data_IF_516235155254
#
_entry.id   IF_516235155254
#
_cell.length_a   1.000
_cell.length_b   1.000
_cell.length_c   1.000
_cell.angle_alpha   90.00
_cell.angle_beta   90.00
_cell.angle_gamma   90.00
#
_symmetry.space_group_name_H-M   'P 1'
#
loop_
_entity.id
_entity.type
_entity.pdbx_description
1 polymer ?
#
# COMPACT_ATOMS: atom_id res chain seq x y z
N UNK A 1 -43.18 13.47 -4.91
CA UNK A 1 -43.09 12.10 -4.75
C UNK A 1 -41.34 12.59 -4.58
N UNK A 2 -40.45 12.44 -3.40
CA UNK A 2 -39.04 12.36 -3.44
C UNK A 2 -39.61 10.95 -3.92
N UNK A 3 -37.95 11.11 -5.37
CA UNK A 3 -37.31 9.89 -5.84
C UNK A 3 -37.07 8.99 -4.49
N UNK A 4 -37.20 8.27 -4.56
CA UNK A 4 -36.65 7.00 -3.46
C UNK A 4 -35.32 6.62 -4.56
N UNK A 5 -34.20 7.41 -3.93
CA UNK A 5 -32.96 6.83 -4.37
C UNK A 5 -32.74 5.41 -3.49
N UNK A 6 -32.74 4.42 -4.50
CA UNK A 6 -32.91 3.40 -4.47
C UNK A 6 -31.24 2.77 -3.86
N UNK A 7 -31.14 2.48 -2.32
CA UNK A 7 -29.69 2.53 -1.42
C UNK A 7 -29.47 0.95 -2.34
N UNK A 8 -28.14 1.53 -2.95
CA UNK A 8 -27.53 0.28 -3.69
C UNK A 8 -26.89 -0.58 -2.54
N UNK A 9 -26.43 -1.95 -2.77
CA UNK A 9 -25.78 -2.47 -1.90
C UNK A 9 -24.46 -2.28 -2.37
N UNK A 10 -23.34 -2.74 -1.29
CA UNK A 10 -21.80 -1.85 -1.22
C UNK A 10 -20.95 -2.71 -2.72
N UNK A 11 -21.73 -3.58 -3.04
CA UNK A 11 -20.84 -4.11 -4.15
C UNK A 11 -21.58 -3.20 -5.72
N UNK A 12 -22.71 -2.72 -5.69
CA UNK A 12 -22.81 -2.00 -6.81
C UNK A 12 -22.71 -0.52 -6.42
N UNK A 13 -22.20 -0.13 -5.68
CA UNK A 13 -21.30 1.67 -5.67
C UNK A 13 -20.16 1.42 -6.44
N UNK A 14 -20.09 2.80 -7.12
CA UNK A 14 -19.23 2.98 -7.76
C UNK A 14 -18.96 2.00 -8.90
N UNK A 15 -20.37 1.38 -9.62
CA UNK A 15 -20.39 0.11 -10.47
C UNK A 15 -21.25 1.00 -11.54
N UNK A 16 -21.13 1.30 -12.33
CA UNK A 16 -22.30 1.42 -14.06
C UNK A 16 -23.38 0.75 -13.69
N UNK A 17 -24.55 1.31 -14.60
CA UNK A 17 -25.77 0.44 -14.03
C UNK A 17 -25.42 -1.05 -14.43
N UNK A 18 -25.08 -1.06 -16.06
CA UNK A 18 -25.29 -1.96 -17.17
C UNK A 18 -24.23 -2.97 -16.49
N UNK A 19 -23.14 -2.39 -15.62
CA UNK A 19 -22.29 -3.45 -15.51
C UNK A 19 -22.72 -3.99 -13.84
N UNK A 20 -23.64 -4.06 -13.02
CA UNK A 20 -23.88 -4.27 -11.86
C UNK A 20 -24.55 -5.95 -11.58
N UNK A 21 -24.59 -6.02 -10.89
CA UNK A 21 -24.57 -7.81 -10.86
C UNK A 21 -25.73 -7.66 -9.43
N UNK A 22 -26.93 -8.36 -9.16
CA UNK A 22 -28.14 -8.90 -8.39
C UNK A 22 -26.88 -9.55 -7.45
N UNK A 23 -26.21 -10.09 -7.98
CA UNK A 23 -25.51 -11.35 -6.63
C UNK A 23 -24.03 -10.55 -6.44
N UNK A 24 -23.87 -10.27 -5.04
CA UNK A 24 -22.28 -10.14 -5.28
C UNK A 24 -21.23 -11.16 -5.52
N UNK A 25 -20.29 -10.49 -6.20
CA UNK A 25 -19.05 -10.91 -6.59
C UNK A 25 -18.55 -11.60 -6.00
N UNK A 26 -18.26 -12.82 -5.94
CA UNK A 26 -16.58 -13.67 -5.65
C UNK A 26 -15.74 -12.90 -4.18
N UNK A 27 -15.13 -12.25 -5.05
CA UNK A 27 -14.13 -11.17 -4.18
C UNK A 27 -14.35 -10.53 -3.44
N UNK A 28 -16.00 -10.57 -3.23
CA UNK A 28 -16.52 -9.25 -2.15
C UNK A 28 -17.24 -9.92 -1.52
N UNK A 29 -17.34 -11.36 -1.48
CA UNK A 29 -18.09 -12.32 -0.49
C UNK A 29 -17.69 -11.57 1.41
N UNK A 30 -16.46 -12.16 1.07
CA UNK A 30 -15.64 -12.22 2.46
C UNK A 30 -15.18 -10.56 2.72
N UNK A 31 -15.81 -9.64 2.50
CA UNK A 31 -15.15 -8.21 2.98
C UNK A 31 -15.76 -8.16 3.94
N UNK A 32 -15.34 -7.67 5.21
CA UNK A 32 -15.50 -7.32 6.63
C UNK A 32 -15.87 -6.41 6.30
N UNK A 33 -16.60 -6.19 7.99
CA UNK A 33 -17.74 -4.64 8.09
C UNK A 33 -16.98 -3.13 7.59
N UNK A 34 -15.90 -3.68 8.09
CA UNK A 34 -14.54 -1.89 7.24
C UNK A 34 -15.15 -1.48 5.90
N UNK A 35 -14.71 -2.64 5.15
CA UNK A 35 -14.40 -2.95 4.03
C UNK A 35 -15.76 -2.62 3.08
N UNK A 36 -16.46 -3.11 3.84
CA UNK A 36 -18.42 -2.85 3.32
C UNK A 36 -18.42 -1.55 3.24
N UNK A 37 -18.27 -1.22 4.53
CA UNK A 37 -18.74 0.71 4.44
C UNK A 37 -17.69 1.42 3.78
N UNK A 38 -16.43 1.01 3.37
CA UNK A 38 -15.43 1.63 2.60
C UNK A 38 -16.26 1.29 1.08
N UNK A 39 -16.30 0.40 0.78
CA UNK A 39 -17.01 0.05 -0.67
C UNK A 39 -18.52 0.75 -0.97
N UNK A 40 -19.28 0.81 0.14
CA UNK A 40 -20.62 1.43 0.26
C UNK A 40 -20.63 2.84 0.09
N UNK A 41 -18.98 4.09 -0.33
CA UNK A 41 -19.16 5.01 -0.24
C UNK A 41 -18.86 5.38 -1.83
N UNK A 42 -19.67 6.49 -2.40
CA UNK A 42 -19.67 6.95 -3.45
C UNK A 42 -18.24 7.51 -3.45
N UNK A 43 -17.19 7.79 -4.76
CA UNK A 43 -15.77 7.97 -5.02
C UNK A 43 -16.02 9.27 -4.82
N UNK A 44 -17.04 9.87 -5.42
CA UNK A 44 -17.55 11.56 -5.17
C UNK A 44 -17.29 11.92 -3.63
N UNK A 45 -17.57 11.51 -2.85
CA UNK A 45 -17.61 11.61 -1.48
C UNK A 45 -16.72 10.85 -0.50
N UNK A 46 -15.71 10.60 -1.45
CA UNK A 46 -14.44 10.41 -0.85
C UNK A 46 -13.42 11.48 -0.52
N UNK A 47 -13.10 11.42 0.80
CA UNK A 47 -12.70 12.76 1.01
C UNK A 47 -10.87 12.17 1.26
N UNK A 48 -9.82 12.37 0.17
CA UNK A 48 -8.69 11.95 0.42
C UNK A 48 -7.87 12.72 1.28
N UNK A 49 -6.91 11.88 2.32
CA UNK A 49 -5.93 12.75 3.33
C UNK A 49 -5.29 13.59 2.55
N UNK A 50 -5.19 14.56 3.02
CA UNK A 50 -4.06 15.79 3.17
C UNK A 50 -2.50 15.47 3.51
N UNK A 51 -1.13 15.85 3.17
CA UNK A 51 -0.06 15.72 3.73
C UNK A 51 -0.23 15.77 5.51
N UNK A 52 -0.44 16.56 6.14
CA UNK A 52 -0.34 16.44 7.74
C UNK A 52 -1.28 16.14 8.33
N UNK A 53 -2.29 15.57 7.50
CA UNK A 53 -3.20 14.58 8.28
C UNK A 53 -2.25 13.09 8.04
N UNK A 54 -2.02 12.88 6.66
CA UNK A 54 -0.81 11.28 6.67
C UNK A 54 0.06 11.59 7.78
N UNK A 55 0.35 12.11 7.80
CA UNK A 55 2.14 12.82 8.89
C UNK A 55 1.31 12.70 10.48
N UNK A 56 -0.08 12.98 10.41
CA UNK A 56 -0.51 12.97 12.08
C UNK A 56 -0.64 11.44 12.71
N UNK A 57 -1.36 10.81 11.26
CA UNK A 57 -1.63 9.36 11.78
C UNK A 57 -0.51 8.73 12.00
N UNK A 58 0.32 8.94 11.19
CA UNK A 58 1.76 7.91 11.17
C UNK A 58 2.11 8.40 12.65
N UNK A 59 2.40 9.40 12.96
CA UNK A 59 2.93 10.10 14.14
C UNK A 59 2.41 9.19 15.44
N UNK A 60 0.90 9.29 15.32
CA UNK A 60 -0.36 9.02 16.32
C UNK A 60 -0.14 7.37 16.06
N UNK A 61 0.17 6.40 15.66
CA UNK A 61 0.10 4.99 15.23
C UNK A 61 -1.35 4.56 14.43
N UNK A 62 -1.92 5.81 14.29
CA UNK A 62 -3.20 5.27 14.04
C UNK A 62 -3.19 4.93 12.32
N UNK A 63 -2.31 4.23 11.80
CA UNK A 63 -2.15 3.77 10.72
C UNK A 63 -3.19 2.82 10.01
N UNK A 64 -4.25 2.38 11.39
CA UNK A 64 -5.56 1.75 10.86
C UNK A 64 -6.64 2.65 10.27
N UNK A 65 -6.48 4.00 9.88
CA UNK A 65 -7.45 4.85 9.87
C UNK A 65 -6.96 4.84 8.15
N UNK A 66 -6.10 4.33 7.18
CA UNK A 66 -5.66 4.70 5.80
C UNK A 66 -6.77 3.57 5.63
N UNK A 67 -7.05 4.03 4.06
CA UNK A 67 -8.35 3.67 3.80
C UNK A 67 -7.68 4.01 1.95
N UNK A 68 -8.42 2.94 0.83
CA UNK A 68 -8.34 3.41 -0.49
C UNK A 68 -9.54 3.69 -0.95
N UNK A 69 -9.27 4.69 -2.05
CA UNK A 69 -10.58 5.13 -2.54
C UNK A 69 -11.58 3.81 -2.70
N UNK A 70 -12.98 3.86 -2.63
CA UNK A 70 -13.86 2.29 -2.87
C UNK A 70 -13.52 2.02 -4.11
N UNK A 71 -13.69 2.50 -4.97
CA UNK A 71 -12.88 1.99 -6.68
C UNK A 71 -11.75 1.10 -6.72
N UNK A 72 -10.91 1.90 -6.14
CA UNK A 72 -9.36 0.99 -6.04
C UNK A 72 -9.18 0.28 -5.07
N UNK A 73 -10.67 0.13 -3.55
CA UNK A 73 -10.66 -1.50 -3.00
C UNK A 73 -11.00 -2.36 -3.70
N UNK A 74 -11.73 -2.27 -4.59
CA UNK A 74 -12.96 -3.12 -5.45
C UNK A 74 -11.61 -3.38 -6.46
N UNK A 75 -10.82 -2.45 -7.01
CA UNK A 75 -10.31 -3.24 -7.81
C UNK A 75 -9.45 -3.71 -7.29
N UNK A 76 -8.62 -3.87 -6.21
CA UNK A 76 -7.52 -4.67 -5.20
C UNK A 76 -8.47 -5.85 -4.76
N UNK A 77 -9.60 -5.62 -4.46
CA UNK A 77 -10.05 -7.04 -4.05
C UNK A 77 -10.19 -7.85 -5.40
N UNK A 78 -10.71 -7.38 -6.34
CA UNK A 78 -10.44 -8.41 -7.51
C UNK A 78 -9.41 -9.11 -8.33
N UNK A 79 -8.21 -8.14 -8.28
CA UNK A 79 -6.98 -7.84 -8.74
C UNK A 79 -6.45 -9.43 -7.03
N UNK A 80 -6.29 -9.22 -6.72
CA UNK A 80 -5.85 -10.13 -5.56
C UNK A 80 -6.33 -11.36 -5.13
N UNK A 81 -7.66 -11.89 -5.85
CA UNK A 81 -8.29 -12.62 -5.86
C UNK A 81 -7.82 -13.77 -7.03
N UNK A 82 -7.63 -13.07 -8.20
CA UNK A 82 -6.97 -12.93 -9.14
C UNK A 82 -5.36 -13.55 -9.61
N UNK A 83 -4.81 -12.67 -8.70
CA UNK A 83 -3.43 -13.26 -8.38
C UNK A 83 -3.48 -14.46 -7.50
N UNK A 84 -4.28 -14.77 -5.90
CA UNK A 84 -4.63 -16.10 -5.59
C UNK A 84 -4.83 -17.43 -6.61
N UNK A 85 -5.71 -16.91 -7.49
CA UNK A 85 -6.15 -18.03 -8.57
C UNK A 85 -4.72 -18.69 -9.58
N UNK A 86 -3.98 -17.82 -9.60
CA UNK A 86 -2.74 -17.83 -10.96
C UNK A 86 -1.44 -17.95 -10.30
N UNK A 87 -1.23 -17.68 -8.99
CA UNK A 87 -0.10 -18.01 -8.59
C UNK A 87 -0.16 -18.40 -6.84
N UNK A 88 -1.30 -19.15 -6.77
CA UNK A 88 -1.60 -19.60 -5.27
C UNK A 88 -1.39 -18.74 -4.35
N UNK A 89 -1.07 -17.62 -4.08
CA UNK A 89 -0.36 -16.65 -3.23
C UNK A 89 -0.12 -15.18 -3.81
N UNK A 90 -0.44 -13.96 -2.96
CA UNK A 90 0.12 -12.71 -3.52
C UNK A 90 1.65 -12.97 -3.50
N UNK A 91 1.99 -13.39 -2.19
CA UNK A 91 3.27 -13.61 -1.93
C UNK A 91 4.12 -14.24 -3.08
N UNK A 92 3.28 -15.17 -3.68
CA UNK A 92 4.27 -16.03 -4.71
C UNK A 92 4.54 -15.11 -6.26
N UNK A 93 3.36 -14.29 -6.14
CA UNK A 93 2.87 -12.96 -7.31
C UNK A 93 4.04 -12.09 -6.73
N UNK A 94 4.20 -11.62 -5.73
CA UNK A 94 5.59 -10.71 -5.23
C UNK A 94 6.65 -11.16 -5.74
N UNK A 95 6.88 -12.37 -5.22
CA UNK A 95 8.77 -12.84 -5.22
C UNK A 95 8.92 -12.96 -6.70
N UNK A 96 7.95 -13.87 -7.02
CA UNK A 96 8.10 -13.83 -8.82
C UNK A 96 8.20 -12.72 -10.19
N UNK A 97 7.01 -11.67 -9.62
CA UNK A 97 6.68 -10.50 -10.75
C UNK A 97 7.31 -9.40 -9.75
N UNK A 98 7.53 -8.86 -9.04
CA UNK A 98 7.46 -7.93 -8.11
C UNK A 98 9.12 -7.36 -8.04
N UNK A 99 9.73 -8.67 -7.03
CA UNK A 99 10.98 -8.53 -6.49
C UNK A 99 11.80 -9.26 -7.55
N UNK A 100 11.52 -10.50 -7.94
CA UNK A 100 12.57 -11.40 -8.64
C UNK A 100 13.61 -11.83 -8.20
N UNK A 101 13.64 -12.13 -6.71
CA UNK A 101 14.50 -12.75 -5.77
C UNK A 101 14.21 -14.08 -6.02
N UNK A 102 15.60 -14.71 -5.38
CA UNK A 102 15.41 -16.32 -5.47
C UNK A 102 15.16 -16.96 -4.39
N UNK A 103 15.94 -15.86 -3.58
CA UNK A 103 15.48 -16.26 -2.15
C UNK A 103 15.57 -15.29 -1.34
N UNK A 104 14.87 -15.35 0.27
CA UNK A 104 15.12 -14.07 0.51
C UNK A 104 16.12 -13.99 1.91
N UNK A 105 17.61 -14.32 1.52
CA UNK A 105 18.80 -14.99 2.62
C UNK A 105 19.86 -13.51 2.25
N UNK A 106 19.34 -12.83 3.43
CA UNK A 106 20.41 -11.44 2.82
C UNK A 106 22.07 -11.68 2.87
N UNK A 107 22.19 -10.92 1.71
CA UNK A 107 24.12 -11.06 1.54
C UNK A 107 24.71 -9.97 1.81
N UNK A 108 23.78 -9.20 3.01
CA UNK A 108 25.08 -8.57 4.07
C UNK A 108 24.00 -7.89 5.66
N UNK A 109 24.75 -6.92 6.46
CA UNK A 109 23.86 -6.26 7.07
C UNK A 109 22.91 -5.49 6.96
N UNK A 110 21.59 -5.88 7.87
CA UNK A 110 20.83 -4.74 7.57
C UNK A 110 21.12 -3.86 6.79
N UNK A 111 20.49 -2.61 5.59
CA UNK A 111 20.98 -1.80 5.24
C UNK A 111 22.22 -1.52 4.27
N UNK A 112 23.09 -2.40 4.12
CA UNK A 112 24.26 -2.75 3.83
C UNK A 112 24.62 -3.10 2.39
N UNK A 113 23.93 -3.91 1.65
CA UNK A 113 23.80 -4.30 0.60
C UNK A 113 22.67 -3.57 -0.53
N UNK A 114 22.52 -3.37 -1.10
CA UNK A 114 21.52 -2.75 -2.27
C UNK A 114 20.67 -3.82 -2.84
N UNK A 115 21.53 -5.03 -3.35
CA UNK A 115 20.52 -6.24 -3.48
C UNK A 115 19.62 -7.37 -2.73
N UNK A 116 19.76 -6.63 -1.40
CA UNK A 116 18.74 -6.81 -0.20
C UNK A 116 17.46 -6.19 -0.16
N UNK A 117 17.74 -5.01 -0.79
CA UNK A 117 16.63 -4.16 -0.82
C UNK A 117 16.16 -4.12 -2.31
N UNK A 118 14.55 -3.41 -2.21
CA UNK A 118 14.14 -3.38 -3.37
C UNK A 118 13.06 -2.11 -2.79
N UNK A 119 13.14 -1.02 -4.30
CA UNK A 119 12.22 0.30 -4.00
C UNK A 119 11.27 0.11 -4.99
N UNK A 120 9.64 -0.03 -4.77
CA UNK A 120 9.23 0.36 -5.47
C UNK A 120 7.80 1.03 -5.14
N UNK A 121 7.34 1.94 -6.36
CA UNK A 121 5.97 1.69 -6.22
C UNK A 121 5.04 1.13 -5.45
N UNK A 122 4.26 1.94 -4.75
CA UNK A 122 2.97 0.57 -3.71
C UNK A 122 1.92 0.63 -5.03
N UNK A 123 2.04 -1.20 -4.91
CA UNK A 123 1.02 -1.34 -6.35
C UNK A 123 -0.44 -0.82 -6.15
N UNK A 124 -0.55 -0.63 -4.91
CA UNK A 124 -2.24 -0.27 -4.53
C UNK A 124 -2.57 0.96 -3.38
N UNK A 125 -2.04 1.76 -3.49
CA UNK A 125 -2.03 3.30 -2.59
C UNK A 125 -3.07 3.45 -2.02
N UNK A 126 -3.05 4.37 -1.02
CA UNK A 126 -4.20 4.83 0.34
C UNK A 126 -4.67 6.05 -0.99
N UNK A 127 -6.01 6.14 -0.43
CA UNK A 127 -6.91 7.43 -0.82
C UNK A 127 -6.12 8.93 -0.23
N UNK A 128 -5.16 9.19 -0.08
CA UNK A 128 -4.58 10.29 0.34
C UNK A 128 -3.91 10.92 -1.02
N UNK A 129 -3.47 12.55 -0.28
CA UNK A 129 -3.33 13.52 -1.26
C UNK A 129 -2.75 13.08 -2.64
N UNK A 130 -3.03 13.58 -3.79
CA UNK A 130 -2.37 12.59 -5.43
C UNK A 130 -0.81 13.38 -5.80
N UNK A 131 -0.70 14.26 -4.58
CA UNK A 131 0.92 14.91 -4.46
C UNK A 131 1.78 13.66 -3.93
N UNK A 132 1.43 12.88 -2.97
CA UNK A 132 2.07 11.95 -2.26
C UNK A 132 2.51 11.00 -2.84
N UNK A 133 3.65 10.52 -3.46
CA UNK A 133 4.25 9.11 -3.64
C UNK A 133 4.58 7.93 -2.47
N UNK A 134 3.64 6.83 -2.61
CA UNK A 134 3.64 5.72 -1.66
C UNK A 134 4.47 4.99 -2.11
N UNK A 135 5.92 4.33 -1.72
CA UNK A 135 6.87 3.47 -1.63
C UNK A 135 6.43 2.69 -0.69
N UNK A 136 7.04 1.59 -1.24
CA UNK A 136 7.35 0.14 -0.72
C UNK A 136 8.67 -0.04 -0.36
N UNK A 137 9.61 -0.53 0.78
CA UNK A 137 10.67 -0.58 0.76
C UNK A 137 10.63 -2.24 0.55
N UNK A 138 11.23 -3.03 0.06
CA UNK A 138 10.98 -4.46 0.47
C UNK A 138 12.51 -4.89 0.95
N UNK A 139 12.79 -5.24 1.72
CA UNK A 139 13.88 -5.82 2.31
C UNK A 139 14.27 -7.52 2.72
N UNK A 140 15.79 -8.38 3.13
CA UNK A 140 15.39 -9.73 3.02
C UNK A 140 15.62 -10.11 4.32
N UNK A 141 16.30 -9.39 5.29
CA UNK A 141 16.70 -9.28 5.98
C UNK A 141 15.40 -8.52 7.16
N UNK A 142 15.70 -9.29 8.74
CA UNK A 142 14.52 -9.12 9.68
C UNK A 142 14.65 -7.31 10.51
N UNK A 143 13.19 -6.94 10.46
CA UNK A 143 12.97 -5.77 11.26
C UNK A 143 12.89 -5.59 12.59
N UNK A 144 13.86 -5.95 13.73
CA UNK A 144 13.25 -6.72 14.87
C UNK A 144 12.40 -6.05 15.89
N UNK A 145 11.24 -6.87 16.15
CA UNK A 145 10.16 -5.96 16.44
C UNK A 145 10.81 -6.09 18.65
N UNK A 146 10.02 -5.21 19.24
CA UNK A 146 9.91 -5.54 20.87
C UNK A 146 9.11 -6.71 20.82
N UNK A 147 9.05 -7.29 21.78
CA UNK A 147 8.35 -8.75 22.17
C UNK A 147 6.92 -8.38 22.51
N UNK A 148 6.86 -7.17 23.73
CA UNK A 148 5.52 -7.46 24.53
C UNK A 148 4.59 -6.05 23.48
N UNK A 149 5.46 -5.01 23.04
CA UNK A 149 4.64 -4.18 22.05
C UNK A 149 4.19 -4.58 20.59
N UNK A 150 4.91 -5.59 19.98
CA UNK A 150 5.15 -5.89 18.20
C UNK A 150 5.52 -4.21 17.61
N UNK A 151 6.43 -3.70 18.22
CA UNK A 151 6.86 -2.43 17.58
C UNK A 151 8.18 -2.47 17.35
N UNK A 152 8.60 -2.07 16.24
CA UNK A 152 10.36 -1.88 16.36
C UNK A 152 11.14 -1.38 17.37
N UNK A 153 12.08 -2.18 17.77
CA UNK A 153 12.94 -1.64 18.46
C UNK A 153 13.75 -1.02 18.42
N UNK A 154 14.65 0.27 19.34
CA UNK A 154 14.84 1.27 19.12
C UNK A 154 15.98 1.36 18.27
N UNK A 155 16.80 0.19 18.55
CA UNK A 155 17.91 -0.17 17.22
C UNK A 155 17.47 -0.11 15.98
N UNK A 156 16.50 -0.95 15.82
CA UNK A 156 15.95 -1.30 14.20
C UNK A 156 15.57 0.25 13.80
N UNK A 157 14.82 1.05 14.46
CA UNK A 157 13.89 2.23 13.98
C UNK A 157 14.88 2.92 13.78
N UNK A 158 16.16 3.31 14.67
CA UNK A 158 17.36 3.95 14.69
C UNK A 158 18.11 4.03 12.94
N UNK A 159 18.34 2.24 12.56
CA UNK A 159 19.03 1.80 11.60
C UNK A 159 18.24 2.53 10.50
N UNK A 160 16.51 2.18 10.63
CA UNK A 160 15.75 2.25 9.46
C UNK A 160 15.33 3.92 8.61
N UNK A 161 15.49 4.94 10.14
CA UNK A 161 15.35 6.19 9.88
C UNK A 161 16.82 6.19 9.47
N UNK A 162 17.92 6.33 10.07
CA UNK A 162 19.19 6.70 9.05
C UNK A 162 19.13 6.33 7.75
N UNK A 163 18.73 4.90 7.56
CA UNK A 163 18.83 4.38 6.03
C UNK A 163 17.49 5.91 5.52
N UNK A 164 16.64 6.33 5.63
CA UNK A 164 15.36 7.06 5.21
C UNK A 164 16.00 8.09 5.07
N UNK A 165 16.92 9.00 6.34
CA UNK A 165 17.32 10.02 5.90
C UNK A 165 18.02 10.33 5.16
N UNK A 166 19.10 9.04 4.92
CA UNK A 166 20.33 9.11 3.12
C UNK A 166 19.78 8.95 2.13
N UNK A 167 18.20 7.93 2.24
CA UNK A 167 18.08 7.67 0.87
C UNK A 167 16.84 8.65 0.46
N UNK A 168 16.49 9.20 1.38
CA UNK A 168 14.89 10.08 0.62
C UNK A 168 14.68 11.23 1.26
N UNK A 169 15.26 11.29 2.53
CA UNK A 169 15.10 12.73 3.03
C UNK A 169 15.99 14.38 2.40
N UNK A 170 17.38 13.42 2.50
CA UNK A 170 18.72 14.23 1.67
C UNK A 170 17.78 15.17 0.17
N UNK A 171 16.96 13.98 -0.50
CA UNK A 171 16.58 14.35 -1.82
C UNK A 171 15.47 15.55 -1.97
N UNK A 172 14.44 14.83 -0.87
CA UNK A 172 12.79 15.65 -0.83
C UNK A 172 12.94 16.18 0.21
N UNK A 173 13.94 16.80 1.51
CA UNK A 173 13.18 17.30 2.92
C UNK A 173 12.99 16.71 3.78
N UNK A 174 13.16 16.87 4.92
CA UNK A 174 12.88 15.51 6.12
C UNK A 174 11.23 15.96 6.16
N UNK A 175 11.03 17.17 6.27
CA UNK A 175 9.65 17.59 6.71
C UNK A 175 8.24 16.88 5.08
N UNK A 176 9.38 16.46 4.28
CA UNK A 176 8.37 15.90 2.80
C UNK A 176 8.52 14.31 3.02
N UNK A 177 8.93 13.77 3.62
CA UNK A 177 9.09 12.31 3.84
C UNK A 177 9.00 11.94 5.46
N UNK A 178 8.25 10.87 5.31
CA UNK A 178 7.18 10.34 6.84
C UNK A 178 7.98 8.95 6.31
N UNK A 179 7.92 7.57 6.80
CA UNK A 179 7.90 6.40 6.82
C UNK A 179 7.21 5.56 8.24
N UNK A 180 6.55 4.82 7.13
CA UNK A 180 5.90 3.66 8.94
C UNK A 180 5.54 2.31 8.53
N UNK A 181 5.70 1.25 9.50
CA UNK A 181 5.41 -0.27 9.00
C UNK A 181 4.15 -0.43 9.50
N UNK A 182 3.97 -1.73 8.72
CA UNK A 182 2.48 -1.86 9.10
C UNK A 182 2.27 -3.14 10.22
N UNK A 183 1.86 -3.13 11.24
CA UNK A 183 1.64 -3.88 12.30
C UNK A 183 1.11 -5.19 11.57
N UNK A 184 2.15 -6.56 12.43
CA UNK A 184 1.48 -7.69 11.81
C UNK A 184 0.03 -8.10 11.82
N UNK A 185 -0.90 -7.61 12.16
CA UNK A 185 -2.31 -7.41 12.07
C UNK A 185 -3.13 -7.19 11.15
N UNK A 186 -2.14 -6.14 9.92
CA UNK A 186 -2.16 -5.27 8.79
C UNK A 186 -1.48 -5.55 7.53
N UNK A 187 -0.44 -6.41 8.15
CA UNK A 187 0.41 -6.81 6.70
C UNK A 187 -0.37 -8.17 5.93
N UNK A 188 -0.60 -7.67 4.73
CA UNK A 188 -1.30 -8.42 3.70
C UNK A 188 0.29 -9.81 3.03
N UNK A 189 0.90 -9.36 3.81
CA UNK A 189 2.16 -10.56 3.27
C UNK A 189 3.02 -10.37 4.21
N UNK A 190 3.55 -11.32 5.28
CA UNK A 190 3.70 -11.68 6.55
C UNK A 190 5.27 -12.60 5.70
N UNK A 191 5.81 -12.86 4.95
CA UNK A 191 6.62 -13.30 4.33
C UNK A 191 8.00 -12.63 4.04
N UNK A 192 7.71 -11.45 3.70
CA UNK A 192 8.66 -10.97 3.29
C UNK A 192 8.81 -9.14 3.93
N UNK A 193 9.56 -8.92 4.98
CA UNK A 193 10.09 -7.44 5.49
C UNK A 193 9.06 -6.41 4.76
N UNK A 194 9.09 -5.38 4.68
CA UNK A 194 8.53 -4.61 4.05
C UNK A 194 8.14 -3.01 5.17
N UNK A 195 8.71 -2.02 4.30
CA UNK A 195 7.99 -0.26 5.01
C UNK A 195 7.87 0.45 4.23
N UNK A 196 7.20 1.17 4.72
CA UNK A 196 6.15 1.93 3.83
C UNK A 196 7.21 3.55 3.68
N UNK A 197 7.15 4.36 2.87
CA UNK A 197 7.32 5.24 2.63
C UNK A 197 6.42 6.23 1.57
N UNK A 198 6.09 7.43 2.09
CA UNK A 198 5.59 8.55 1.68
C UNK A 198 6.15 9.90 1.43
N UNK A 199 6.64 10.06 0.22
CA UNK A 199 7.34 11.35 -0.26
C UNK A 199 5.86 12.52 -0.75
N UNK A 200 5.99 13.77 -0.20
CA UNK A 200 5.47 14.80 -0.80
C UNK A 200 5.73 15.75 -1.20
N UNK A 201 5.26 15.27 -3.07
CA UNK A 201 5.58 16.60 -3.94
C UNK A 201 7.25 16.01 -4.16
N UNK A 202 7.74 15.24 -4.77
CA UNK A 202 8.90 14.62 -5.00
C UNK A 202 9.25 15.13 -6.40
N UNK A 203 10.38 15.09 -6.95
CA UNK A 203 10.48 15.54 -8.71
C UNK A 203 10.26 14.30 -9.06
N UNK A 204 10.23 13.73 -9.67
CA UNK A 204 9.32 12.40 -10.84
C UNK A 204 10.70 12.02 -11.14
N UNK A 205 11.64 12.83 -11.80
CA UNK A 205 13.04 11.70 -11.93
C UNK A 205 13.83 11.03 -10.85
N UNK A 206 13.84 11.98 -9.55
CA UNK A 206 14.47 10.91 -8.36
C UNK A 206 13.49 9.74 -7.98
N UNK A 207 12.15 10.05 -8.19
CA UNK A 207 11.42 8.85 -8.20
C UNK A 207 11.03 7.97 -9.28
N UNK A 208 11.78 8.15 -10.56
CA UNK A 208 11.78 7.20 -11.67
C UNK A 208 12.79 6.19 -11.15
N UNK A 209 13.83 7.19 -11.03
CA UNK A 209 15.53 6.33 -10.71
C UNK A 209 15.90 5.97 -9.10
N UNK A 210 15.01 6.26 -8.42
CA UNK A 210 15.18 5.20 -6.97
C UNK A 210 14.18 4.15 -7.22
N UNK A 211 13.03 4.49 -8.30
CA UNK A 211 12.64 2.80 -8.26
C UNK A 211 13.05 1.98 -9.74
N UNK A 212 14.19 2.16 -10.11
CA UNK A 212 13.92 2.05 -11.29
C UNK A 212 13.42 2.38 -12.52
N UNK A 213 12.42 2.61 -13.12
CA UNK A 213 11.23 3.04 -13.62
C UNK A 213 10.20 2.12 -13.34
N UNK A 214 9.92 1.53 -12.02
CA UNK A 214 8.53 0.75 -11.93
C UNK A 214 7.18 1.28 -12.43
N UNK A 215 6.26 1.29 -12.26
CA UNK A 215 5.50 0.97 -12.90
C UNK A 215 4.25 0.11 -11.30
N UNK A 216 3.04 1.19 -10.96
CA UNK A 216 2.25 0.52 -9.85
C UNK A 216 1.38 -0.48 -10.82
N UNK A 217 0.67 -1.37 -10.31
CA UNK A 217 -0.15 -2.34 -11.14
C UNK A 217 -1.60 -1.60 -11.18
N UNK A 218 -1.63 -0.53 -10.39
CA UNK A 218 -3.02 0.06 -10.19
C UNK A 218 -2.93 1.06 -11.27
N UNK A 219 -2.06 1.42 -12.09
CA UNK A 219 -1.83 2.09 -13.15
C UNK A 219 -1.61 1.24 -14.35
N UNK A 220 -0.90 0.44 -14.20
CA UNK A 220 -1.07 -0.68 -15.54
C UNK A 220 -2.54 -1.00 -15.53
N UNK A 221 -3.10 -1.21 -14.96
CA UNK A 221 -4.65 -1.36 -14.79
C UNK A 221 -5.59 -0.58 -15.54
N UNK A 222 -5.53 0.43 -14.90
CA UNK A 222 -6.43 1.71 -15.45
C UNK A 222 -5.67 2.09 -16.88
N UNK A 223 -5.06 1.53 -17.27
CA UNK A 223 -4.27 1.62 -18.86
C UNK A 223 -4.87 0.36 -19.74
N UNK A 224 -5.57 -0.27 -19.32
CA UNK A 224 -6.17 -1.32 -20.00
C UNK A 224 -7.84 -1.27 -20.08
N UNK A 225 -8.45 -0.45 -19.94
CA UNK A 225 -9.41 0.25 -20.33
C UNK A 225 -10.04 0.90 -20.49
#
# INVERSE_FOLDING_TARGET
MPSGQETLPYWQVNVPPEHRSDVCPEFLRDANEKDQKILATPDSEFRRLSWPEVQDLIRTNRIDLFQRVPSDLRRYKAYTAKLKDQYGSVMNFVMAERLKWQDLVPQGEPFSNTDDIKILLNDWPYGIDTRIVHLVVWVKFQLEEDAVSGDLTDAAREKLDGYVNKTFRTQVGAENCIWFKNWASLKSIHAVEHFHVMLFSPDKQFVDDITNGDVALSDKIRTDV
#
